data_IF_496105310355
#
_entry.id   IF_496105310355
#
_cell.length_a   1.000
_cell.length_b   1.000
_cell.length_c   1.000
_cell.angle_alpha   90.00
_cell.angle_beta   90.00
_cell.angle_gamma   90.00
#
_symmetry.space_group_name_H-M   'P 1'
#
loop_
_entity.id
_entity.type
_entity.pdbx_description
1 polymer ?
#
# COMPACT_ATOMS: atom_id res chain seq x y z
N UNK A 1 23.64 26.99 9.49
CA UNK A 1 22.63 27.41 10.55
C UNK A 1 21.59 26.12 10.27
N UNK A 2 21.58 25.15 11.66
CA UNK A 2 20.43 24.63 11.41
C UNK A 2 20.04 24.71 13.37
N UNK A 3 18.93 25.12 13.44
CA UNK A 3 18.81 25.33 14.46
C UNK A 3 17.07 25.85 14.16
N UNK A 4 16.01 25.05 13.74
CA UNK A 4 14.37 25.01 14.28
C UNK A 4 13.78 24.05 13.46
N UNK A 5 13.93 22.70 13.95
CA UNK A 5 13.66 21.41 13.61
C UNK A 5 12.36 21.61 14.93
N UNK A 6 11.53 21.82 14.97
CA UNK A 6 10.23 22.24 15.71
C UNK A 6 9.63 20.58 16.48
N UNK A 7 9.99 20.19 17.46
CA UNK A 7 9.51 18.89 17.89
C UNK A 7 8.47 18.09 17.67
N UNK A 8 7.15 19.06 17.42
CA UNK A 8 6.08 18.82 17.07
C UNK A 8 5.31 17.81 16.13
N UNK A 9 6.24 18.06 15.04
CA UNK A 9 5.84 17.81 13.64
C UNK A 9 6.25 16.22 13.61
N UNK A 10 6.94 16.02 14.42
CA UNK A 10 7.71 14.32 14.23
C UNK A 10 6.88 13.81 15.12
N UNK A 11 6.45 14.05 16.31
CA UNK A 11 5.68 13.23 16.94
C UNK A 11 4.09 12.95 16.55
N UNK A 12 3.39 14.40 16.01
CA UNK A 12 2.76 14.67 14.97
C UNK A 12 2.25 13.19 14.00
N UNK A 13 3.76 13.08 12.72
CA UNK A 13 3.66 12.21 11.87
C UNK A 13 3.71 10.72 12.10
N UNK A 14 4.40 10.31 13.57
CA UNK A 14 4.73 9.54 14.19
C UNK A 14 3.01 8.77 15.04
N UNK A 15 2.25 9.74 15.46
CA UNK A 15 1.16 9.29 15.75
C UNK A 15 0.05 8.92 14.64
N UNK A 16 0.35 9.93 13.48
CA UNK A 16 -0.86 9.50 12.38
C UNK A 16 -0.31 8.23 11.77
N UNK A 17 1.01 7.79 11.73
CA UNK A 17 1.18 6.89 10.82
C UNK A 17 0.98 5.59 11.95
N UNK A 18 1.28 5.30 12.91
CA UNK A 18 0.91 4.18 13.52
C UNK A 18 -0.49 4.22 13.80
N UNK A 19 -1.90 5.17 13.94
CA UNK A 19 -2.88 4.75 14.02
C UNK A 19 -3.30 4.64 12.61
N UNK A 20 -3.15 5.23 11.68
CA UNK A 20 -3.11 4.73 9.99
C UNK A 20 -2.65 3.24 9.77
N UNK A 21 -1.98 2.83 10.28
CA UNK A 21 -1.43 1.68 10.03
C UNK A 21 -1.93 0.51 10.89
N UNK A 22 -2.60 0.92 12.27
CA UNK A 22 -3.81 0.51 13.35
C UNK A 22 -4.96 -0.10 12.64
N UNK A 23 -5.48 1.21 11.81
CA UNK A 23 -6.66 0.85 11.26
C UNK A 23 -6.85 -0.47 10.36
N UNK A 24 -5.75 0.17 9.06
CA UNK A 24 -5.07 -0.73 8.20
C UNK A 24 -4.76 -1.90 8.28
N UNK A 25 -4.59 -2.33 9.76
CA UNK A 25 -4.80 -3.70 10.44
C UNK A 25 -5.42 -4.86 9.82
N UNK A 26 -6.35 -4.69 10.22
CA UNK A 26 -7.89 -5.64 10.07
C UNK A 26 -8.47 -6.00 8.83
N UNK A 27 -7.91 -4.73 7.50
CA UNK A 27 -8.37 -4.81 6.12
C UNK A 27 -8.55 -6.24 5.01
N UNK A 28 -7.64 -6.92 5.35
CA UNK A 28 -7.42 -7.90 4.42
C UNK A 28 -8.36 -9.20 5.15
N UNK A 29 -8.30 -9.00 6.59
CA UNK A 29 -9.42 -10.09 7.40
C UNK A 29 -10.47 -9.30 6.82
N UNK A 30 -10.92 -8.67 7.36
CA UNK A 30 -12.57 -7.81 7.09
C UNK A 30 -12.61 -8.08 5.71
N UNK A 31 -12.30 -8.02 4.71
CA UNK A 31 -12.46 -8.40 3.37
C UNK A 31 -12.39 -9.73 2.93
N UNK A 32 -11.54 -10.92 3.85
CA UNK A 32 -12.14 -11.90 3.70
C UNK A 32 -13.77 -12.59 4.63
N UNK A 33 -13.83 -12.19 5.19
CA UNK A 33 -14.65 -12.32 6.71
C UNK A 33 -16.04 -11.88 6.36
N UNK A 34 -16.24 -10.82 5.33
CA UNK A 34 -17.23 -10.47 4.39
C UNK A 34 -18.26 -10.98 3.56
N UNK A 35 -17.31 -12.12 2.90
CA UNK A 35 -17.62 -13.45 2.45
C UNK A 35 -18.84 -13.33 0.95
N UNK A 36 -18.82 -11.94 0.50
CA UNK A 36 -19.65 -11.45 -0.55
C UNK A 36 -19.11 -11.64 -1.59
N UNK A 37 -19.63 -11.82 -2.90
CA UNK A 37 -19.63 -11.48 -4.14
C UNK A 37 -18.12 -10.50 -4.55
N UNK A 38 -17.15 -10.89 -5.26
CA UNK A 38 -16.30 -10.05 -5.41
C UNK A 38 -16.75 -8.43 -6.30
N UNK A 39 -17.33 -8.72 -6.73
CA UNK A 39 -18.01 -7.60 -7.81
C UNK A 39 -18.60 -7.09 -6.64
N UNK A 40 -19.32 -6.84 -5.48
CA UNK A 40 -19.98 -5.83 -4.71
C UNK A 40 -19.21 -6.03 -3.77
N UNK A 41 -18.25 -6.49 -3.27
CA UNK A 41 -17.20 -5.98 -2.86
C UNK A 41 -16.05 -4.99 -3.52
N UNK A 42 -16.10 -4.78 -4.49
CA UNK A 42 -14.87 -4.31 -5.01
C UNK A 42 -15.68 -2.63 -5.56
N UNK A 43 -17.18 -2.71 -5.61
CA UNK A 43 -17.93 -1.36 -5.92
C UNK A 43 -17.95 -1.16 -4.92
N UNK A 44 -18.66 -1.93 -3.41
CA UNK A 44 -18.57 -1.10 -1.94
C UNK A 44 -17.39 -0.01 -2.01
N UNK A 45 -16.26 -1.29 -1.92
CA UNK A 45 -15.17 -0.58 -1.39
C UNK A 45 -14.56 0.80 -2.61
N UNK A 46 -14.62 0.53 -3.55
CA UNK A 46 -14.33 1.71 -4.85
C UNK A 46 -15.58 3.37 -3.90
N UNK A 47 -16.61 3.04 -4.07
CA UNK A 47 -17.28 3.91 -3.44
C UNK A 47 -17.30 4.73 -2.46
N UNK A 48 -17.06 3.78 -1.36
CA UNK A 48 -17.06 4.29 -0.03
C UNK A 48 -15.42 4.77 0.31
N UNK A 49 -14.06 4.80 -0.58
CA UNK A 49 -13.07 5.01 -1.14
C UNK A 49 -13.49 6.84 -1.59
N UNK A 50 -14.20 6.66 -2.57
CA UNK A 50 -14.51 7.50 -3.09
C UNK A 50 -14.84 8.63 -2.49
N UNK A 51 -15.86 8.22 -2.11
CA UNK A 51 -16.60 9.22 -1.02
C UNK A 51 -15.53 9.86 0.25
N UNK A 52 -15.11 8.93 0.89
CA UNK A 52 -14.25 9.08 1.98
C UNK A 52 -12.84 10.28 1.15
N UNK A 53 -12.42 9.89 0.24
CA UNK A 53 -11.31 10.87 -0.18
C UNK A 53 -11.86 12.10 -0.61
N UNK A 54 -12.91 12.14 -1.37
CA UNK A 54 -13.45 13.15 -2.08
C UNK A 54 -14.38 14.27 -0.55
N UNK A 55 -14.86 13.64 0.44
CA UNK A 55 -14.76 14.12 1.44
C UNK A 55 -13.71 15.04 2.06
N UNK A 56 -12.70 13.59 2.66
CA UNK A 56 -11.35 14.78 3.62
C UNK A 56 -11.44 15.47 2.47
N UNK A 57 -10.51 15.58 0.90
CA UNK A 57 -10.71 16.99 0.24
C UNK A 57 -11.13 18.07 0.27
N UNK A 58 -12.46 17.98 0.10
CA UNK A 58 -13.40 18.69 0.41
C UNK A 58 -13.27 19.48 1.83
N UNK A 59 -13.26 18.92 3.09
CA UNK A 59 -13.01 18.88 4.26
C UNK A 59 -11.66 19.87 4.43
N UNK A 60 -10.68 19.91 3.67
CA UNK A 60 -9.18 20.38 3.86
C UNK A 60 -8.82 21.59 2.83
N UNK A 61 -9.37 21.44 1.52
CA UNK A 61 -9.18 22.64 0.35
C UNK A 61 -10.74 23.20 0.26
N UNK A 62 -11.87 22.91 0.74
CA UNK A 62 -13.11 23.74 0.22
C UNK A 62 -13.45 24.11 -0.81
N UNK A 63 -12.59 25.21 -1.63
CA UNK A 63 -12.49 26.36 -2.62
C UNK A 63 -11.70 25.44 -3.43
N UNK A 64 -10.60 25.36 -3.42
CA UNK A 64 -9.37 24.41 -4.43
C UNK A 64 -9.67 23.21 -4.68
N UNK A 65 -10.48 22.10 -3.17
CA UNK A 65 -10.81 20.65 -3.69
C UNK A 65 -11.15 20.45 -4.59
N UNK A 66 -12.17 21.24 -5.14
CA UNK A 66 -13.23 20.91 -6.04
C UNK A 66 -12.09 21.14 -7.99
N UNK A 67 -11.82 22.06 -7.51
CA UNK A 67 -10.66 22.55 -8.77
C UNK A 67 -9.79 21.34 -8.65
N UNK A 68 -9.07 21.11 -7.93
CA UNK A 68 -7.78 20.22 -8.06
C UNK A 68 -8.20 18.99 -8.38
N UNK A 69 -9.82 18.41 -7.87
CA UNK A 69 -9.83 17.13 -8.76
C UNK A 69 -10.14 16.90 -9.66
N UNK A 70 -11.02 18.34 -10.32
CA UNK A 70 -10.70 18.65 -11.89
C UNK A 70 -9.32 18.47 -13.07
N UNK A 71 -8.43 19.32 -12.15
CA UNK A 71 -7.43 19.16 -12.68
C UNK A 71 -6.32 18.24 -11.91
N UNK A 72 -6.80 16.92 -12.72
CA UNK A 72 -5.89 15.72 -13.21
C UNK A 72 -5.43 16.16 -14.43
N UNK A 73 -3.93 15.96 -14.66
CA UNK A 73 -3.36 15.66 -15.76
C UNK A 73 -2.82 14.29 -16.22
N UNK A 74 -2.01 14.43 -17.43
CA UNK A 74 -1.83 13.11 -18.27
C UNK A 74 -1.11 11.98 -17.04
N UNK A 75 0.05 12.82 -15.97
CA UNK A 75 0.80 11.73 -15.18
C UNK A 75 0.01 11.02 -14.35
N UNK A 76 -1.03 12.26 -13.71
CA UNK A 76 -1.95 11.61 -12.73
C UNK A 76 -2.88 10.22 -12.77
N UNK A 77 -3.51 10.61 -13.87
CA UNK A 77 -4.11 9.36 -15.09
C UNK A 77 -3.65 8.13 -14.88
N UNK A 78 -2.11 8.42 -15.22
CA UNK A 78 -1.45 6.81 -15.11
C UNK A 78 -1.28 6.62 -13.42
N UNK A 79 -0.81 7.21 -12.69
CA UNK A 79 -1.01 6.80 -11.53
C UNK A 79 -2.46 6.08 -10.86
N UNK A 80 -3.39 7.01 -11.36
CA UNK A 80 -4.73 6.41 -10.72
C UNK A 80 -5.13 4.86 -11.13
N UNK A 81 -4.85 4.76 -12.77
CA UNK A 81 -5.00 3.71 -13.65
C UNK A 81 -4.13 2.50 -12.96
N UNK A 82 -3.02 2.64 -12.76
CA UNK A 82 -2.02 1.48 -11.76
C UNK A 82 -2.46 1.64 -10.43
N UNK A 83 -2.69 2.44 -9.70
CA UNK A 83 -3.30 1.70 -8.12
C UNK A 83 -4.82 1.51 -8.17
N UNK A 84 -5.60 1.79 -9.27
CA UNK A 84 -6.92 0.79 -9.15
C UNK A 84 -6.48 -0.68 -9.87
N UNK A 85 -5.71 -0.66 -10.80
CA UNK A 85 -5.22 -2.07 -10.76
C UNK A 85 -4.78 -2.71 -9.93
N UNK A 86 -3.94 -2.09 -8.98
CA UNK A 86 -3.41 -3.00 -7.72
C UNK A 86 -4.30 -2.92 -6.69
N UNK A 87 -5.40 -2.32 -6.85
CA UNK A 87 -6.59 -2.67 -6.16
C UNK A 87 -7.43 -3.92 -6.39
N UNK A 88 -7.59 -3.91 -7.45
CA UNK A 88 -8.67 -4.72 -7.99
C UNK A 88 -7.28 -5.92 -7.98
N UNK A 89 -6.32 -6.26 -8.39
CA UNK A 89 -6.07 -7.77 -7.71
C UNK A 89 -5.68 -8.23 -6.71
N UNK A 90 -5.27 -7.03 -5.71
CA UNK A 90 -4.87 -7.31 -4.62
C UNK A 90 -6.33 -7.94 -3.49
N UNK A 91 -7.83 -7.25 -4.20
CA UNK A 91 -9.22 -8.35 -4.21
C UNK A 91 -9.10 -9.65 -4.38
N UNK A 92 -8.63 -9.97 -6.04
CA UNK A 92 -8.29 -10.95 -6.12
C UNK A 92 -7.81 -11.94 -5.76
N UNK A 93 -6.63 -11.64 -5.00
CA UNK A 93 -5.73 -12.69 -4.76
C UNK A 93 -5.88 -13.08 -3.59
N UNK A 94 -6.74 -11.98 -2.50
CA UNK A 94 -6.98 -12.37 -1.19
C UNK A 94 -8.52 -13.43 -1.28
N UNK A 95 -9.47 -13.10 -2.16
CA UNK A 95 -10.27 -14.21 -2.56
C UNK A 95 -10.10 -15.33 -3.35
N UNK A 96 -8.89 -15.23 -4.09
CA UNK A 96 -8.12 -16.49 -4.19
C UNK A 96 -7.46 -17.23 -3.60
N UNK A 97 -6.97 -16.87 -2.50
CA UNK A 97 -5.68 -17.69 -1.50
C UNK A 97 -5.59 -17.00 -0.33
N UNK A 98 -4.75 -17.35 0.41
CA UNK A 98 -4.71 -17.62 2.26
C UNK A 98 -4.01 -15.32 2.50
N UNK A 99 -4.87 -14.92 3.04
CA UNK A 99 -4.28 -13.86 3.17
C UNK A 99 -2.85 -13.58 3.49
N UNK A 100 -2.18 -14.97 4.51
CA UNK A 100 -0.84 -14.73 4.61
C UNK A 100 -0.28 -15.07 3.32
N UNK A 101 -0.37 -15.90 2.51
CA UNK A 101 0.54 -15.57 1.01
C UNK A 101 0.30 -14.89 0.57
N UNK A 102 -1.10 -14.01 0.84
CA UNK A 102 -1.43 -12.10 -0.20
C UNK A 102 -0.27 -11.16 0.28
N UNK A 103 -0.10 -11.22 1.28
CA UNK A 103 0.84 -10.55 2.98
C UNK A 103 2.24 -10.72 2.45
N UNK A 104 2.73 -11.98 2.20
CA UNK A 104 3.71 -12.76 1.46
C UNK A 104 4.56 -11.89 0.43
N UNK A 105 3.61 -12.31 -0.76
CA UNK A 105 3.59 -11.76 -2.02
C UNK A 105 3.82 -9.98 -2.01
N UNK A 106 2.97 -9.00 -0.91
CA UNK A 106 2.96 -7.81 -1.14
C UNK A 106 4.08 -7.48 0.09
N UNK A 107 5.03 -8.68 1.03
CA UNK A 107 6.83 -7.92 1.29
C UNK A 107 7.73 -8.01 0.47
N UNK A 108 7.48 -8.79 -0.86
CA UNK A 108 8.20 -8.45 -2.28
C UNK A 108 8.10 -6.91 -2.73
N UNK A 109 7.12 -5.90 -2.53
CA UNK A 109 7.39 -4.68 -2.90
C UNK A 109 8.58 -4.02 -2.48
N UNK A 110 9.29 -3.90 -1.49
CA UNK A 110 10.27 -3.00 -1.11
C UNK A 110 11.72 -3.23 -2.23
N UNK A 111 11.53 -4.71 -2.60
CA UNK A 111 12.69 -5.29 -4.00
C UNK A 111 12.06 -4.84 -4.90
N UNK A 112 10.93 -4.72 -5.40
CA UNK A 112 10.21 -4.20 -7.02
C UNK A 112 10.60 -2.81 -6.43
N UNK A 113 10.46 -2.43 -5.52
CA UNK A 113 10.65 -0.79 -5.41
C UNK A 113 12.18 -0.58 -5.84
N UNK A 114 13.28 -1.36 -5.05
CA UNK A 114 14.32 -0.75 -5.28
C UNK A 114 14.94 -0.74 -6.76
N UNK A 115 14.71 -1.61 -7.72
CA UNK A 115 14.76 -2.53 -8.58
C UNK A 115 13.93 -1.03 -10.19
N UNK A 116 12.64 -0.83 -9.61
CA UNK A 116 12.24 0.07 -10.51
C UNK A 116 12.93 1.54 -10.06
N UNK A 117 13.12 2.20 -8.43
CA UNK A 117 14.22 3.19 -8.42
C UNK A 117 15.15 3.12 -9.18
N UNK A 118 16.37 2.00 -9.09
CA UNK A 118 17.36 2.20 -10.03
C UNK A 118 17.04 2.05 -11.65
N UNK A 119 15.96 1.55 -11.99
CA UNK A 119 15.77 0.99 -13.52
C UNK A 119 14.67 2.55 -14.27
N UNK A 120 13.94 2.67 -13.33
CA UNK A 120 12.90 3.71 -14.07
C UNK A 120 13.38 5.44 -13.25
N UNK A 121 13.96 5.67 -12.15
CA UNK A 121 14.16 7.20 -11.69
C UNK A 121 15.64 6.96 -11.74
N UNK A 122 16.34 6.30 -12.16
CA UNK A 122 17.73 6.34 -12.83
C UNK A 122 18.74 6.88 -12.05
N UNK A 123 18.01 6.77 -10.08
CA UNK A 123 19.00 7.14 -9.45
C UNK A 123 20.14 5.91 -8.64
N UNK A 124 21.57 6.53 -8.86
CA UNK A 124 22.58 5.43 -8.38
C UNK A 124 22.04 4.80 -6.81
N UNK A 125 21.76 3.89 -7.07
CA UNK A 125 21.43 2.93 -5.68
C UNK A 125 22.83 2.94 -5.23
N UNK A 126 22.89 3.45 -4.02
CA UNK A 126 24.28 2.96 -3.05
C UNK A 126 24.17 1.58 -2.94
N UNK A 127 25.75 0.78 -3.03
CA UNK A 127 26.32 -0.68 -3.04
C UNK A 127 25.92 -0.98 -1.41
N UNK A 128 25.85 -0.24 -0.39
CA UNK A 128 24.99 -0.80 0.35
C UNK A 128 23.62 -1.04 0.85
N UNK A 129 22.59 -0.61 0.33
CA UNK A 129 21.65 -0.60 -0.09
C UNK A 129 21.28 -1.98 -0.93
N UNK A 130 22.01 -2.10 -1.90
CA UNK A 130 21.82 -4.06 -2.53
C UNK A 130 22.06 -4.77 -1.49
N UNK A 131 23.11 -4.58 -0.48
CA UNK A 131 23.15 -5.55 0.44
C UNK A 131 22.20 -5.69 1.57
N UNK A 132 21.19 -4.67 1.91
CA UNK A 132 20.58 -4.64 2.89
C UNK A 132 19.25 -5.28 1.68
N UNK A 133 19.16 -4.99 0.67
CA UNK A 133 18.26 -5.54 -0.30
C UNK A 133 17.96 -6.94 -0.47
N UNK A 134 19.18 -7.72 -0.29
CA UNK A 134 19.29 -9.32 -0.81
C UNK A 134 19.47 -9.84 1.08
N UNK A 135 19.87 -9.29 2.03
CA UNK A 135 19.71 -9.55 3.52
C UNK A 135 17.77 -9.79 3.76
N UNK A 136 17.72 -8.65 3.37
CA UNK A 136 15.74 -8.55 3.49
C UNK A 136 15.26 -9.62 2.81
N UNK A 137 15.59 -9.57 1.39
CA UNK A 137 15.15 -11.08 0.24
C UNK A 137 15.45 -12.34 1.16
N UNK A 138 16.61 -12.83 1.62
CA UNK A 138 16.94 -14.00 2.20
C UNK A 138 15.95 -13.78 3.50
N UNK A 139 15.92 -13.12 4.20
CA UNK A 139 14.51 -12.89 5.46
C UNK A 139 13.49 -13.03 4.94
N UNK A 140 13.32 -12.68 4.01
CA UNK A 140 11.78 -13.13 3.74
C UNK A 140 11.48 -14.87 3.13
N UNK A 141 12.16 -15.24 2.35
CA UNK A 141 12.56 -16.62 1.84
C UNK A 141 12.67 -17.65 3.47
N UNK A 142 13.30 -17.05 4.37
CA UNK A 142 13.43 -17.53 5.45
C UNK A 142 11.90 -17.72 6.37
N UNK A 143 10.67 -16.29 6.56
CA UNK A 143 9.49 -16.12 7.12
C UNK A 143 8.85 -17.38 6.14
N UNK A 144 9.04 -17.40 5.02
CA UNK A 144 8.70 -18.13 3.70
C UNK A 144 8.42 -19.73 3.59
N UNK A 145 9.44 -20.12 4.30
CA UNK A 145 10.06 -21.70 3.89
C UNK A 145 8.86 -22.62 5.46
N UNK A 146 8.90 -21.48 6.17
CA UNK A 146 7.94 -22.01 7.39
C UNK A 146 6.42 -22.04 6.70
N UNK A 147 5.77 -20.55 6.18
CA UNK A 147 4.72 -20.65 6.18
C UNK A 147 4.57 -21.94 4.85
N UNK A 148 5.30 -22.21 3.89
CA UNK A 148 4.97 -23.63 2.83
C UNK A 148 4.97 -24.67 3.76
N UNK A 149 5.73 -24.78 4.88
CA UNK A 149 5.84 -25.95 5.47
C UNK A 149 4.79 -26.38 6.42
N UNK A 150 3.91 -25.37 6.79
CA UNK A 150 2.51 -25.34 7.87
C UNK A 150 1.55 -25.58 6.18
N UNK A 151 1.89 -26.12 5.58
CA UNK A 151 0.10 -27.07 4.59
C UNK A 151 0.10 -27.99 4.98
N UNK A 152 -1.25 -27.55 5.68
CA UNK A 152 -2.10 -28.78 5.71
C UNK A 152 -2.40 -29.82 4.89
N UNK A 153 -1.80 -31.52 4.98
CA UNK A 153 -2.28 -32.36 4.34
C UNK A 153 -3.54 -32.52 4.79
N UNK A 154 -4.81 -32.05 4.75
CA UNK A 154 -5.70 -32.88 4.59
C UNK A 154 -6.90 -31.96 4.69
#
# INVERSE_FOLDING_TARGET
MPLAMLPSGHLKGVFLTTAGILILSPDALLLRLIGADIWTLLFWRGLLCAIGLVGITLLLDRSDGFRRLFAIGRPELQIIGVNACMHVLFVLAILNTTVANVLVIMSISPLVGAILSRFVLGEPVARRTWYTTVAVFIGLVLIFSQSLGGGTLV
#
